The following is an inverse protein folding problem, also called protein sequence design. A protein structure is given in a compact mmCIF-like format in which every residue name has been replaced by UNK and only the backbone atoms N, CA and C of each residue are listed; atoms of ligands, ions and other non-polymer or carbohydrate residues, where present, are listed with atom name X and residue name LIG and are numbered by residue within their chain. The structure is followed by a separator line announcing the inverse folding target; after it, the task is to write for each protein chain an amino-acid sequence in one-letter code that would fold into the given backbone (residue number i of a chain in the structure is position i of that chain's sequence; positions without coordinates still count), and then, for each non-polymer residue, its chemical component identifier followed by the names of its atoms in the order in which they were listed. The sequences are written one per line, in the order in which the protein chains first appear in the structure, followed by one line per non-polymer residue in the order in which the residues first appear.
data_IF_103904779784
#
_entry.id   IF_103904779784
#
_cell.length_a   1.000
_cell.length_b   1.000
_cell.length_c   1.000
_cell.angle_alpha   90.00
_cell.angle_beta   90.00
_cell.angle_gamma   90.00
#
_symmetry.space_group_name_H-M   'P 1'
#
loop_
_entity.id
_entity.type
_entity.pdbx_description
1 polymer ?
#
# COMPACT_ATOMS: atom_id res chain seq x y z
N UNK A 1 24.78 -24.05 14.42
CA UNK A 1 24.17 -22.89 14.06
C UNK A 1 23.71 -22.43 12.99
N UNK A 2 22.73 -22.23 12.32
CA UNK A 2 22.70 -22.19 10.91
C UNK A 2 22.70 -20.85 10.56
N UNK A 3 23.34 -20.68 9.32
CA UNK A 3 23.47 -19.23 8.42
C UNK A 3 22.74 -19.76 7.06
N UNK A 4 22.03 -18.40 6.61
CA UNK A 4 20.94 -18.33 5.62
C UNK A 4 22.06 -17.19 4.58
N UNK A 5 22.65 -17.75 3.81
CA UNK A 5 23.33 -17.23 2.31
C UNK A 5 22.86 -16.00 1.75
N UNK A 6 21.53 -15.65 1.53
CA UNK A 6 20.31 -14.75 1.45
C UNK A 6 19.82 -14.26 2.33
N UNK A 7 20.60 -13.99 3.45
CA UNK A 7 19.88 -12.90 5.03
C UNK A 7 19.98 -11.21 4.42
N UNK A 8 21.15 -11.45 3.74
CA UNK A 8 21.50 -9.54 3.30
C UNK A 8 20.49 -9.18 2.61
N UNK A 9 20.06 -10.19 1.33
CA UNK A 9 18.84 -9.71 -0.03
C UNK A 9 17.77 -9.78 0.86
N UNK A 10 17.16 -10.50 1.58
CA UNK A 10 16.09 -10.63 2.24
C UNK A 10 15.78 -9.62 2.77
N UNK A 11 16.87 -8.74 4.16
CA UNK A 11 17.11 -7.49 4.52
C UNK A 11 16.71 -6.12 3.34
N UNK A 12 17.22 -6.12 2.45
CA UNK A 12 17.21 -5.61 1.80
C UNK A 12 15.44 -5.59 0.92
N UNK A 13 15.34 -6.43 0.64
CA UNK A 13 13.93 -6.93 0.23
C UNK A 13 12.79 -5.87 1.15
N UNK A 14 13.28 -5.91 2.81
CA UNK A 14 11.92 -5.61 3.40
C UNK A 14 11.98 -4.11 3.69
N UNK A 15 13.21 -3.63 3.66
CA UNK A 15 13.73 -2.43 3.53
C UNK A 15 12.74 -1.59 1.99
N UNK A 16 12.97 -2.44 0.96
CA UNK A 16 12.12 -2.25 -0.25
C UNK A 16 10.79 -2.14 -0.02
N UNK A 17 10.05 -3.13 0.35
CA UNK A 17 8.41 -3.42 0.78
C UNK A 17 8.09 -1.93 2.00
N UNK A 18 9.18 -1.94 2.83
CA UNK A 18 8.64 -0.87 3.76
C UNK A 18 8.67 0.61 3.03
N UNK A 19 9.61 0.99 2.19
CA UNK A 19 10.01 1.67 1.01
C UNK A 19 8.67 2.17 0.44
N UNK A 20 7.67 1.48 -0.40
CA UNK A 20 7.01 1.21 -1.31
C UNK A 20 5.69 1.55 -0.19
N UNK A 21 5.62 0.90 1.11
CA UNK A 21 4.44 1.01 1.44
C UNK A 21 4.16 2.16 2.72
N UNK A 22 5.24 2.66 3.07
CA UNK A 22 5.54 4.38 2.49
C UNK A 22 5.11 5.21 2.04
N UNK A 23 5.35 5.16 0.96
CA UNK A 23 5.17 5.74 -0.77
C UNK A 23 3.33 5.70 -0.83
N UNK A 24 3.24 4.22 -0.61
CA UNK A 24 1.35 4.46 -0.74
C UNK A 24 0.84 4.96 0.40
N UNK A 25 1.38 4.88 1.97
CA UNK A 25 0.55 5.64 2.72
C UNK A 25 0.61 7.38 2.38
N UNK A 26 1.53 8.03 2.11
CA UNK A 26 1.76 9.21 1.44
C UNK A 26 0.47 9.63 -0.02
N UNK A 27 0.76 8.85 -1.16
CA UNK A 27 -0.37 9.05 -2.24
C UNK A 27 -1.64 8.80 -1.20
N UNK A 28 -1.91 7.48 -0.44
CA UNK A 28 -3.55 7.62 -0.29
C UNK A 28 -3.75 8.75 0.43
N UNK A 29 -3.25 9.31 1.52
CA UNK A 29 -3.08 10.52 2.14
C UNK A 29 -3.67 11.74 1.19
N UNK A 30 -2.39 11.69 0.24
CA UNK A 30 -3.04 12.79 -0.70
C UNK A 30 -4.48 12.62 -1.76
N UNK A 31 -4.65 11.26 -1.72
CA UNK A 31 -6.06 11.09 -2.09
C UNK A 31 -7.42 11.28 -1.55
N UNK A 32 -7.19 11.27 -0.34
CA UNK A 32 -8.24 11.23 0.42
C UNK A 32 -8.39 12.99 0.43
N UNK A 33 -7.34 13.75 0.84
CA UNK A 33 -7.85 15.18 0.66
C UNK A 33 -8.00 15.51 -0.34
N UNK A 34 -7.79 15.21 -1.70
CA UNK A 34 -8.29 15.52 -3.10
C UNK A 34 -9.66 15.15 -3.10
N UNK A 35 -10.18 14.06 -2.60
CA UNK A 35 -11.65 13.41 -2.59
C UNK A 35 -12.65 14.50 -1.73
N UNK A 36 -12.00 14.74 -0.04
CA UNK A 36 -12.24 15.90 0.82
C UNK A 36 -12.29 17.23 -0.12
N UNK A 37 -11.76 17.88 -0.89
CA UNK A 37 -11.77 18.73 -1.79
C UNK A 37 -12.89 18.94 -2.69
N UNK A 38 -12.87 18.08 -3.41
CA UNK A 38 -13.78 17.65 -4.79
C UNK A 38 -15.12 17.22 -4.21
N UNK A 39 -15.49 17.00 -2.97
CA UNK A 39 -16.78 16.78 -1.89
C UNK A 39 -17.20 18.46 -1.39
N UNK A 40 -16.00 19.46 -0.81
CA UNK A 40 -16.49 20.96 -0.07
C UNK A 40 -16.93 21.37 -2.09
N UNK A 41 -16.14 21.13 -2.76
CA UNK A 41 -16.51 21.98 -3.77
C UNK A 41 -18.41 22.02 -4.39
N UNK A 42 -18.62 20.15 -4.66
CA UNK A 42 -20.01 19.93 -4.89
C UNK A 42 -20.91 20.40 -4.02
N UNK A 43 -20.55 20.31 -2.52
CA UNK A 43 -21.36 20.83 -1.92
C UNK A 43 -21.13 22.20 -1.54
N UNK A 44 -20.18 23.41 -2.21
CA UNK A 44 -20.98 24.54 -2.19
C UNK A 44 -21.32 24.92 -3.72
N UNK A 45 -21.52 24.05 -4.38
CA UNK A 45 -22.27 23.92 -6.15
C UNK A 45 -23.93 23.89 -5.41
N UNK A 46 -23.83 22.76 -4.56
CA UNK A 46 -25.80 22.89 -3.96
C UNK A 46 -25.88 23.83 -3.11
N UNK A 47 -24.97 24.35 -2.41
CA UNK A 47 -25.51 24.94 -1.23
C UNK A 47 -25.99 26.54 -2.68
N UNK A 48 -25.16 27.10 -3.45
CA UNK A 48 -25.20 28.13 -4.09
C UNK A 48 -26.57 27.81 -5.67
N UNK A 49 -26.55 26.73 -5.71
CA UNK A 49 -27.60 26.33 -6.49
C UNK A 49 -29.24 26.53 -5.97
N UNK A 50 -28.99 26.36 -4.31
CA UNK A 50 -30.40 26.37 -3.42
C UNK A 50 -30.60 27.82 -3.16
N UNK A 51 -29.46 28.95 -2.70
CA UNK A 51 -29.47 30.34 -2.80
C UNK A 51 -30.35 30.95 -4.04
N UNK A 52 -29.85 30.65 -5.09
CA UNK A 52 -30.03 30.86 -6.48
C UNK A 52 -31.41 30.64 -6.78
N UNK A 53 -32.16 29.65 -6.30
CA UNK A 53 -33.43 29.35 -6.59
C UNK A 53 -34.59 30.60 -6.16
N UNK A 54 -34.12 30.22 -4.78
CA UNK A 54 -34.19 31.12 -3.49
C UNK A 54 -34.51 32.58 -3.77
N UNK A 55 -33.42 33.67 -4.53
CA UNK A 55 -33.46 34.48 -4.98
C UNK A 55 -34.31 34.88 -6.24
N UNK A 56 -34.23 33.87 -7.09
CA UNK A 56 -34.99 33.76 -8.78
C UNK A 56 -36.80 33.71 -8.21
N UNK A 57 -36.96 33.19 -7.06
CA UNK A 57 -39.08 32.99 -6.46
C UNK A 57 -39.45 35.06 -6.81
N UNK A 58 -38.03 35.13 -5.63
CA UNK A 58 -38.31 37.18 -5.20
C UNK A 58 -38.13 37.61 -6.33
N UNK A 59 -37.86 38.05 -7.65
CA UNK A 59 -38.02 38.80 -9.18
C UNK A 59 -36.39 39.02 -8.73
N UNK A 60 -35.65 38.76 -9.58
CA UNK A 60 -34.43 39.08 -9.83
C UNK A 60 -33.94 39.57 -11.18
N UNK A 61 -32.75 40.66 -10.77
CA UNK A 61 -32.36 41.85 -12.25
C UNK A 61 -31.42 40.94 -13.24
N UNK A 62 -31.34 41.79 -14.56
CA UNK A 62 -30.50 40.76 -15.74
C UNK A 62 -29.41 40.67 -14.94
N UNK A 63 -28.49 41.66 -14.06
CA UNK A 63 -26.99 41.77 -13.71
C UNK A 63 -26.66 40.82 -12.66
N UNK A 64 -28.11 40.39 -11.79
CA UNK A 64 -27.79 39.06 -10.60
C UNK A 64 -27.78 37.75 -11.68
N UNK A 65 -28.69 37.77 -12.53
CA UNK A 65 -28.74 36.45 -13.30
C UNK A 65 -27.34 36.48 -13.86
N UNK A 66 -26.56 37.03 -14.64
CA UNK A 66 -25.17 36.97 -15.52
C UNK A 66 -23.97 36.79 -14.39
N UNK A 67 -23.77 37.08 -12.85
CA UNK A 67 -23.24 37.18 -12.04
C UNK A 67 -23.62 35.25 -11.27
N UNK A 68 -24.35 35.12 -10.90
CA UNK A 68 -24.68 33.50 -10.54
C UNK A 68 -24.33 33.01 -12.01
N UNK A 69 -24.62 32.98 -13.19
CA UNK A 69 -24.30 32.18 -14.24
C UNK A 69 -22.46 32.48 -14.30
N UNK A 70 -22.02 33.06 -14.21
CA UNK A 70 -20.53 32.74 -14.55
C UNK A 70 -19.99 32.21 -12.95
N UNK A 71 -20.52 32.46 -11.96
CA UNK A 71 -19.71 31.86 -10.57
C UNK A 71 -20.15 30.54 -10.68
N UNK A 72 -21.28 29.87 -11.28
CA UNK A 72 -22.21 28.35 -11.59
C UNK A 72 -20.45 27.75 -12.84
N UNK A 73 -20.79 28.66 -13.74
CA UNK A 73 -19.58 28.11 -15.00
C UNK A 73 -18.31 28.21 -14.12
N UNK A 74 -18.00 28.75 -13.00
CA UNK A 74 -16.43 28.62 -12.47
C UNK A 74 -16.67 27.81 -11.37
N UNK A 75 -17.63 26.92 -10.83
CA UNK A 75 -17.56 26.23 -9.52
C UNK A 75 -17.76 25.40 -10.49
N UNK A 76 -18.28 24.97 -11.64
CA UNK A 76 -18.33 23.75 -12.57
C UNK A 76 -16.92 23.22 -12.66
N UNK A 77 -16.29 24.45 -13.61
CA UNK A 77 -14.86 24.20 -13.92
C UNK A 77 -14.02 23.52 -12.97
N UNK A 78 -14.23 24.33 -11.58
CA UNK A 78 -13.38 24.22 -10.52
C UNK A 78 -13.35 22.64 -9.95
N UNK A 79 -14.98 22.22 -10.28
CA UNK A 79 -14.99 20.47 -9.57
C UNK A 79 -14.73 19.60 -11.21
N UNK A 80 -14.82 20.14 -12.49
CA UNK A 80 -13.91 19.14 -13.17
C UNK A 80 -12.65 18.83 -13.24
N UNK A 81 -12.00 20.03 -12.90
CA UNK A 81 -10.55 20.17 -12.67
C UNK A 81 -10.15 19.17 -11.68
N UNK A 82 -10.64 19.27 -10.09
CA UNK A 82 -10.64 18.78 -9.06
C UNK A 82 -10.91 17.53 -9.44
N UNK A 83 -12.07 16.57 -9.95
CA UNK A 83 -12.36 15.50 -9.99
C UNK A 83 -10.73 14.90 -11.05
N UNK A 84 -10.71 15.62 -12.02
CA UNK A 84 -9.60 14.95 -13.41
C UNK A 84 -8.35 14.42 -11.88
N UNK A 85 -7.74 15.51 -10.98
CA UNK A 85 -6.88 15.49 -9.95
C UNK A 85 -7.44 14.14 -9.41
N UNK A 86 -8.18 14.10 -8.51
CA UNK A 86 -8.47 12.87 -8.28
C UNK A 86 -8.63 11.56 -8.54
N UNK A 87 -8.95 11.73 -9.91
CA UNK A 87 -8.45 10.28 -10.79
C UNK A 87 -7.17 9.96 -11.03
N UNK A 88 -6.50 11.21 -11.65
CA UNK A 88 -4.85 10.60 -11.81
C UNK A 88 -4.00 10.51 -10.05
N UNK A 89 -4.72 11.19 -9.01
CA UNK A 89 -4.41 10.14 -7.74
C UNK A 89 -4.67 9.46 -7.25
N UNK A 90 -5.96 8.63 -7.76
CA UNK A 90 -6.55 7.07 -7.69
C UNK A 90 -5.75 6.65 -8.52
N UNK A 91 -5.24 6.97 -9.68
CA UNK A 91 -4.37 5.61 -10.57
C UNK A 91 -3.17 5.28 -10.09
N UNK A 92 -2.32 6.76 -9.87
CA UNK A 92 -1.30 6.40 -8.86
C UNK A 92 -1.20 5.71 -7.69
N UNK A 93 -2.44 5.77 -6.69
CA UNK A 93 -2.36 5.29 -5.70
C UNK A 93 -2.37 3.40 -5.77
N UNK A 94 -2.98 3.25 -7.23
CA UNK A 94 -3.41 1.66 -7.65
C UNK A 94 -2.56 1.26 -7.80
N UNK A 95 -1.72 2.32 -8.81
CA UNK A 95 0.03 1.44 -9.19
C UNK A 95 0.62 1.16 -7.70
N UNK A 96 0.92 2.08 -7.15
CA UNK A 96 1.55 1.97 -5.61
C UNK A 96 1.06 0.85 -5.08
N UNK A 97 -0.05 0.43 -4.76
CA UNK A 97 -0.44 -1.16 -4.28
C UNK A 97 -0.34 -2.04 -4.94
N UNK A 98 -0.48 -2.22 -6.43
CA UNK A 98 0.19 -2.95 -7.16
C UNK A 98 1.55 -3.19 -6.70
N UNK A 99 2.21 -2.56 -7.40
CA UNK A 99 3.78 -2.24 -7.20
C UNK A 99 4.22 -3.27 -5.28
N UNK A 100 3.54 -2.70 -4.24
CA UNK A 100 3.56 -3.18 -2.96
C UNK A 100 3.22 -4.25 -2.62
N UNK A 101 1.98 -5.11 -3.49
CA UNK A 101 1.81 -6.39 -3.45
C UNK A 101 3.04 -7.26 -4.42
N UNK A 102 3.50 -6.82 -5.01
CA UNK A 102 4.63 -7.23 -6.16
C UNK A 102 6.35 -7.51 -5.14
N UNK A 103 6.88 -6.68 -4.09
CA UNK A 103 7.27 -6.47 -3.08
C UNK A 103 7.35 -7.47 -2.22
N UNK A 104 6.01 -7.68 -1.84
CA UNK A 104 5.62 -8.63 -0.52
C UNK A 104 5.84 -10.03 -1.39
N UNK A 105 5.39 -10.05 -2.68
CA UNK A 105 5.62 -11.69 -3.03
C UNK A 105 7.19 -12.28 -2.99
N UNK A 106 8.14 -10.76 -3.27
CA UNK A 106 9.63 -11.14 -3.84
C UNK A 106 9.79 -11.50 -2.59
N UNK A 107 9.53 -11.02 -1.41
CA UNK A 107 10.36 -11.00 -0.14
C UNK A 107 9.34 -12.42 1.01
N UNK A 108 8.23 -12.74 0.15
CA UNK A 108 7.35 -13.92 1.02
C UNK A 108 8.44 -15.31 0.38
N UNK A 109 8.49 -15.05 -1.08
CA UNK A 109 9.21 -16.19 -1.51
C UNK A 109 10.82 -16.66 -0.96
N UNK A 110 11.20 -15.21 -0.69
CA UNK A 110 12.87 -15.93 0.32
C UNK A 110 12.77 -16.07 1.85
N UNK A 111 11.73 -15.63 2.47
CA UNK A 111 11.25 -16.14 3.63
C UNK A 111 10.87 -17.74 3.05
N UNK A 112 10.08 -17.98 2.74
CA UNK A 112 9.93 -19.77 2.64
C UNK A 112 11.11 -20.36 1.82
N UNK A 113 11.65 -19.89 0.90
CA UNK A 113 13.04 -20.35 0.98
C UNK A 113 13.97 -20.70 2.40
N UNK A 114 14.13 -19.56 3.00
CA UNK A 114 14.62 -19.38 4.48
C UNK A 114 14.71 -20.84 5.28
N UNK A 115 12.77 -20.89 5.36
CA UNK A 115 12.46 -21.41 5.84
C UNK A 115 12.84 -23.12 5.72
N UNK A 116 12.30 -23.25 4.44
CA UNK A 116 12.71 -24.75 3.90
C UNK A 116 14.25 -25.00 4.01
N UNK A 117 15.09 -24.41 3.91
CA UNK A 117 16.41 -24.49 4.15
C UNK A 117 17.18 -24.27 5.74
N UNK A 118 16.59 -23.74 6.52
CA UNK A 118 16.23 -24.30 7.66
C UNK A 118 15.48 -25.71 8.55
N UNK A 119 14.69 -26.01 7.99
CA UNK A 119 14.00 -27.51 7.98
C UNK A 119 15.58 -28.40 7.31
N UNK A 120 15.70 -28.57 6.26
CA UNK A 120 16.65 -29.27 5.81
C UNK A 120 18.19 -29.09 6.88
N UNK A 121 18.66 -28.03 7.30
CA UNK A 121 19.34 -27.58 8.11
C UNK A 121 19.54 -29.24 9.62
N UNK A 122 18.21 -28.68 10.06
CA UNK A 122 17.87 -29.58 11.94
C UNK A 122 17.51 -30.96 11.16
N UNK A 123 16.98 -31.55 9.61
CA UNK A 123 17.38 -32.83 9.83
C UNK A 123 18.39 -33.27 9.80
N UNK A 124 19.43 -32.82 8.96
CA UNK A 124 21.66 -32.96 9.03
C UNK A 124 21.82 -33.28 10.22
N UNK A 125 21.33 -32.19 10.85
CA UNK A 125 21.52 -32.14 12.26
C UNK A 125 21.30 -32.86 13.24
N UNK A 126 20.03 -33.61 13.51
CA UNK A 126 19.58 -34.54 13.76
C UNK A 126 20.04 -36.16 12.99
N UNK A 127 20.57 -36.04 12.03
CA UNK A 127 21.08 -37.51 11.05
C UNK A 127 22.76 -37.42 11.80
N UNK A 128 23.07 -36.29 12.14
CA UNK A 128 24.60 -36.42 12.68
C UNK A 128 24.68 -36.93 14.17
N UNK A 129 23.81 -35.74 14.81
CA UNK A 129 23.68 -36.57 16.25
C UNK A 129 23.56 -37.86 16.24
N UNK A 130 22.51 -38.33 15.79
CA UNK A 130 22.36 -39.78 15.93
C UNK A 130 23.32 -40.78 15.91
N UNK A 131 23.95 -40.21 14.24
CA UNK A 131 25.20 -41.12 14.10
C UNK A 131 26.31 -41.13 15.66
N UNK A 132 26.22 -40.10 15.43
CA UNK A 132 27.13 -39.98 16.49
C UNK A 132 27.20 -40.62 18.06
N UNK A 133 26.26 -40.97 18.47
CA UNK A 133 25.35 -41.50 19.25
C UNK A 133 25.46 -43.37 19.09
N UNK A 134 25.78 -43.44 17.78
CA UNK A 134 25.03 -44.56 17.72
C UNK A 134 27.05 -45.31 17.10
N UNK A 135 27.82 -44.54 17.12
CA UNK A 135 29.36 -44.74 16.80
C UNK A 135 30.03 -44.65 18.29
N UNK A 136 29.30 -44.00 19.29
CA UNK A 136 29.57 -44.19 20.84
C UNK A 136 29.24 -45.16 21.05
N UNK A 137 27.96 -45.59 20.90
CA UNK A 137 27.26 -46.82 21.54
C UNK A 137 28.33 -48.34 21.07
N UNK A 138 28.76 -48.64 19.72
CA UNK A 138 29.70 -49.28 19.35
C UNK A 138 31.14 -49.39 19.60
N UNK A 139 31.24 -47.94 20.20
CA UNK A 139 32.81 -48.10 20.91
C UNK A 139 32.79 -48.70 22.28
N UNK A 140 31.75 -48.38 22.76
CA UNK A 140 31.58 -49.10 24.12
C UNK A 140 31.31 -50.25 24.44
N UNK A 141 30.38 -50.79 22.93
CA UNK A 141 30.15 -52.47 23.27
C UNK A 141 31.87 -53.31 22.89
N UNK A 142 32.58 -52.61 22.14
CA UNK A 142 33.70 -53.11 22.04
C UNK A 142 34.84 -53.07 22.90
N UNK A 143 34.72 -52.01 24.11
CA UNK A 143 35.82 -51.87 24.89
C UNK A 143 35.55 -52.30 26.20
N UNK A 144 34.34 -53.76 26.21
CA UNK A 144 33.57 -54.19 27.10
C UNK A 144 34.00 -55.55 27.31
N UNK A 145 34.57 -56.03 25.56
CA UNK A 145 35.19 -57.76 25.91
C UNK A 145 36.67 -57.20 25.58
#
# INVERSE_FOLDING_TARGET
MFRFSLETLLKFRRVQEDAVARELRIVSEELRDAEHQLLRLQQSQEEHERQWLAIEQQGTNSTEISLHRQYALHLHRNINAQSSLVDEIRARTAEKRRELIEKMKQRRLLERLKEKRFQEYLIAEYRQERKQIDELAVSRTFSRR
#
